data_IF_092476114012
#
_entry.id   IF_092476114012
#
_cell.length_a   1.000
_cell.length_b   1.000
_cell.length_c   1.000
_cell.angle_alpha   90.00
_cell.angle_beta   90.00
_cell.angle_gamma   90.00
#
_symmetry.space_group_name_H-M   'P 1'
#
loop_
_entity.id
_entity.type
_entity.pdbx_description
1 polymer ?
#
# COMPACT_ATOMS: atom_id res chain seq x y z
N UNK A 1 6.48 -12.99 -2.07
CA UNK A 1 6.97 -11.54 -1.76
C UNK A 1 6.23 -10.77 -3.00
N UNK A 2 5.40 -9.72 -2.79
CA UNK A 2 5.11 -8.79 -3.65
C UNK A 2 5.99 -7.30 -3.59
N UNK A 3 5.26 -6.59 -4.30
CA UNK A 3 6.17 -5.07 -4.41
C UNK A 3 4.48 -3.82 -4.64
N UNK A 4 4.73 -3.14 -3.91
CA UNK A 4 3.90 -2.38 -3.14
C UNK A 4 4.37 -0.88 -4.50
N UNK A 5 3.68 -0.57 -5.19
CA UNK A 5 4.00 1.17 -5.76
C UNK A 5 3.43 1.89 -5.22
N UNK A 6 4.40 3.19 -4.78
CA UNK A 6 3.99 4.31 -4.11
C UNK A 6 4.44 5.30 -5.13
N UNK A 7 3.72 5.97 -5.70
CA UNK A 7 3.89 7.30 -6.46
C UNK A 7 3.74 8.47 -5.44
N UNK A 8 4.93 9.79 -5.72
CA UNK A 8 4.87 10.58 -4.30
C UNK A 8 4.56 12.07 -5.55
N UNK A 9 4.33 12.89 -5.08
CA UNK A 9 4.20 14.17 -5.76
C UNK A 9 5.03 14.65 -4.81
N UNK A 10 6.45 15.28 -5.52
CA UNK A 10 7.41 15.73 -4.87
C UNK A 10 7.29 16.68 -4.23
N UNK A 11 6.47 17.81 -4.78
CA UNK A 11 6.44 19.39 -4.91
C UNK A 11 5.88 19.22 -3.60
N UNK A 12 4.74 18.49 -2.88
CA UNK A 12 3.94 18.87 -1.39
C UNK A 12 3.82 17.43 -0.99
N UNK A 13 5.38 16.43 -1.22
CA UNK A 13 5.30 15.38 -0.18
C UNK A 13 3.69 14.17 0.02
N UNK A 14 2.81 14.01 -1.05
CA UNK A 14 1.81 13.36 -1.58
C UNK A 14 2.23 12.40 -1.58
N UNK A 15 1.59 10.96 -1.22
CA UNK A 15 2.07 9.56 -1.65
C UNK A 15 0.45 9.00 -1.96
N UNK A 16 1.36 8.21 -3.32
CA UNK A 16 -0.20 7.05 -3.88
C UNK A 16 -0.09 6.00 -3.85
N UNK A 17 -0.49 5.28 -3.14
CA UNK A 17 -0.12 4.14 -3.34
C UNK A 17 -1.10 3.59 -4.29
N UNK A 18 -0.26 3.03 -5.29
CA UNK A 18 -0.95 2.80 -6.77
C UNK A 18 -1.41 1.43 -6.60
N UNK A 19 -0.50 -0.03 -6.55
CA UNK A 19 -1.26 -0.92 -6.33
C UNK A 19 -0.07 -1.88 -5.76
N UNK A 20 -0.38 -3.12 -5.59
CA UNK A 20 0.97 -4.45 -5.40
C UNK A 20 0.94 -5.34 -6.49
N UNK A 21 1.89 -5.68 -6.78
CA UNK A 21 2.41 -6.79 -8.38
C UNK A 21 3.29 -7.59 -7.54
N UNK A 22 3.21 -8.73 -8.46
CA UNK A 22 4.16 -9.89 -8.53
C UNK A 22 5.34 -9.84 -8.19
N UNK A 23 5.94 -8.76 -9.26
CA UNK A 23 7.04 -8.52 -9.81
C UNK A 23 7.80 -7.20 -9.89
N UNK A 24 8.72 -6.75 -9.21
CA UNK A 24 9.53 -5.47 -9.17
C UNK A 24 9.18 -5.11 -10.63
N UNK A 25 9.50 -5.88 -11.64
CA UNK A 25 9.52 -5.17 -13.10
C UNK A 25 8.09 -4.73 -13.36
N UNK A 26 7.36 -5.60 -13.48
CA UNK A 26 5.81 -5.34 -12.94
C UNK A 26 5.37 -4.02 -12.37
N UNK A 27 5.93 -3.69 -11.44
CA UNK A 27 5.65 -2.50 -10.35
C UNK A 27 6.27 -1.21 -11.34
N UNK A 28 7.75 -1.48 -11.79
CA UNK A 28 8.60 -0.79 -12.62
C UNK A 28 7.67 0.02 -14.19
N UNK A 29 7.09 -1.20 -14.45
CA UNK A 29 6.48 -0.59 -15.87
C UNK A 29 5.46 0.08 -16.00
N UNK A 30 4.19 -0.20 -14.90
CA UNK A 30 2.95 0.16 -13.88
C UNK A 30 3.59 2.20 -13.32
N UNK A 31 4.45 1.97 -12.74
CA UNK A 31 5.45 3.46 -12.47
C UNK A 31 5.55 4.45 -13.57
N UNK A 32 6.53 3.92 -15.06
CA UNK A 32 6.38 5.05 -15.90
C UNK A 32 5.49 4.39 -16.71
N UNK A 33 4.38 3.78 -16.42
CA UNK A 33 2.91 4.13 -17.16
C UNK A 33 2.05 5.27 -16.74
N UNK A 34 2.36 5.49 -15.27
CA UNK A 34 1.50 6.44 -14.74
C UNK A 34 2.11 7.86 -14.75
N UNK A 35 3.62 7.87 -14.53
CA UNK A 35 4.77 9.14 -15.12
C UNK A 35 4.15 10.14 -16.60
N UNK A 36 4.02 8.50 -17.67
CA UNK A 36 3.50 9.23 -18.83
C UNK A 36 2.50 9.79 -19.49
N UNK A 37 1.54 8.90 -18.84
CA UNK A 37 -0.04 9.15 -19.30
C UNK A 37 -1.00 9.36 -18.17
N UNK A 38 -0.92 9.41 -17.09
CA UNK A 38 -1.88 9.20 -16.30
C UNK A 38 -1.87 11.09 -15.42
N UNK A 39 -3.14 11.35 -15.50
CA UNK A 39 -3.42 12.89 -15.39
C UNK A 39 -3.01 13.06 -13.67
N UNK A 40 -1.97 14.52 -13.32
CA UNK A 40 -2.01 14.52 -12.30
C UNK A 40 -0.81 13.69 -11.98
N UNK A 41 0.11 12.62 -12.47
CA UNK A 41 1.31 11.79 -12.37
C UNK A 41 2.07 12.63 -13.36
N UNK A 42 1.55 12.65 -14.68
CA UNK A 42 2.10 13.14 -16.43
C UNK A 42 2.51 14.85 -15.60
N UNK A 43 1.25 15.75 -14.91
CA UNK A 43 1.33 16.67 -15.12
C UNK A 43 2.33 17.60 -14.35
N UNK A 44 2.57 17.09 -12.74
CA UNK A 44 3.29 17.24 -11.85
C UNK A 44 4.77 16.50 -11.52
N UNK A 45 5.77 17.37 -10.88
CA UNK A 45 6.78 16.27 -10.33
C UNK A 45 6.65 15.23 -9.61
N UNK A 46 6.73 13.94 -10.04
CA UNK A 46 6.18 12.92 -9.35
C UNK A 46 7.28 11.94 -9.58
N UNK A 47 7.50 11.63 -8.51
CA UNK A 47 8.35 9.84 -8.19
C UNK A 47 7.86 8.87 -7.77
N UNK A 48 8.51 7.53 -7.95
CA UNK A 48 8.24 6.65 -7.39
C UNK A 48 9.05 5.34 -6.64
N UNK A 49 8.48 5.00 -5.71
CA UNK A 49 9.15 3.70 -4.99
C UNK A 49 8.65 2.84 -5.12
N UNK A 50 9.17 1.45 -5.05
CA UNK A 50 8.87 -0.09 -4.58
C UNK A 50 9.02 -0.59 -3.46
N UNK A 51 7.92 -0.73 -2.45
CA UNK A 51 8.60 -1.50 -1.22
C UNK A 51 7.96 -2.57 -1.49
N UNK A 52 9.20 -3.64 -0.96
CA UNK A 52 8.54 -5.23 -0.83
C UNK A 52 8.11 -5.55 0.01
N UNK A 53 7.52 -6.91 0.04
CA UNK A 53 5.74 -6.76 0.92
C UNK A 53 5.83 -8.51 0.98
N UNK A 54 6.00 -9.37 2.32
CA UNK A 54 6.25 -10.12 2.82
C UNK A 54 5.09 -10.84 2.88
N UNK A 55 4.66 -11.88 2.57
CA UNK A 55 3.59 -12.88 2.38
C UNK A 55 3.68 -13.96 3.77
N UNK A 56 3.16 -14.01 4.31
CA UNK A 56 3.22 -15.09 5.53
C UNK A 56 2.53 -16.61 4.48
N UNK A 57 3.53 -17.53 4.66
CA UNK A 57 3.12 -18.58 4.25
C UNK A 57 2.09 -18.78 2.77
N UNK A 58 2.48 -18.58 1.93
CA UNK A 58 2.46 -18.34 0.53
C UNK A 58 3.23 -18.92 -0.25
N UNK A 59 2.82 -20.32 -0.63
CA UNK A 59 3.78 -21.43 -1.57
C UNK A 59 3.12 -21.39 -3.19
N UNK A 60 2.42 -20.25 -3.74
CA UNK A 60 1.78 -20.49 -5.28
C UNK A 60 1.66 -18.92 -5.62
N UNK A 61 1.58 -18.64 -7.30
CA UNK A 61 1.28 -17.36 -7.25
C UNK A 61 -0.18 -16.84 -6.94
N UNK A 62 0.10 -15.46 -6.85
CA UNK A 62 -0.94 -14.24 -5.81
C UNK A 62 -1.58 -13.97 -6.76
N UNK A 63 -1.56 -13.77 -8.21
CA UNK A 63 -2.24 -13.21 -9.15
C UNK A 63 -3.69 -13.29 -8.76
N UNK A 64 -4.48 -11.91 -8.71
CA UNK A 64 -5.58 -11.65 -8.58
C UNK A 64 -6.35 -12.13 -7.08
N UNK A 65 -5.13 -12.70 -6.17
CA UNK A 65 -5.78 -12.47 -4.63
C UNK A 65 -5.89 -11.93 -4.02
N UNK A 66 -6.69 -12.02 -3.10
CA UNK A 66 -6.97 -11.16 -1.78
C UNK A 66 -6.27 -11.19 -1.06
N UNK A 67 -5.31 -10.27 -0.56
CA UNK A 67 -5.01 -10.24 0.54
C UNK A 67 -5.14 -9.50 1.68
N UNK A 68 -4.71 -9.34 2.98
CA UNK A 68 -4.89 -8.74 4.28
C UNK A 68 -3.89 -8.41 4.93
N UNK A 69 -4.21 -7.43 5.29
CA UNK A 69 -2.65 -6.25 6.30
C UNK A 69 -3.54 -5.58 7.19
N UNK A 70 -2.89 -5.85 8.57
CA UNK A 70 -3.13 -5.09 9.34
C UNK A 70 -2.27 -3.75 9.51
N UNK A 71 -2.76 -2.71 9.96
CA UNK A 71 -2.42 -1.29 9.56
C UNK A 71 -3.13 -0.87 11.26
N UNK A 72 -1.98 -0.07 12.25
CA UNK A 72 -1.59 0.64 13.60
C UNK A 72 -1.46 1.71 13.24
N UNK A 73 -2.14 2.53 13.97
CA UNK A 73 -1.32 3.86 14.08
C UNK A 73 -1.91 4.98 14.98
N UNK A 74 -1.74 6.01 14.76
CA UNK A 74 -2.27 7.01 15.73
C UNK A 74 -2.13 8.24 15.09
N UNK A 75 -3.26 9.00 15.59
CA UNK A 75 -3.68 10.26 14.94
C UNK A 75 -3.25 11.57 16.12
N UNK A 76 -2.26 12.56 15.03
CA UNK A 76 -2.04 14.00 15.69
C UNK A 76 -3.07 14.90 15.29
N UNK A 77 -2.63 16.35 16.05
CA UNK A 77 -3.40 17.13 16.55
C UNK A 77 -4.30 17.75 15.54
N UNK A 78 -3.59 17.78 13.56
CA UNK A 78 -3.73 18.04 12.88
C UNK A 78 -4.69 17.02 11.90
N UNK A 79 -4.69 15.72 12.57
CA UNK A 79 -5.75 15.05 11.87
C UNK A 79 -4.91 14.19 11.30
N UNK A 80 -3.32 14.19 10.87
CA UNK A 80 -3.06 13.39 10.17
C UNK A 80 -2.19 11.98 11.06
N UNK A 81 -2.48 11.00 10.44
CA UNK A 81 -1.82 9.63 10.43
C UNK A 81 -0.21 9.66 10.99
N UNK A 82 0.08 9.10 11.63
CA UNK A 82 1.48 9.04 12.85
C UNK A 82 1.66 7.76 13.34
N UNK A 83 3.24 7.21 13.59
CA UNK A 83 3.55 6.18 13.65
C UNK A 83 3.49 5.07 13.39
N UNK A 84 2.38 5.03 11.88
CA UNK A 84 2.18 3.69 11.42
C UNK A 84 2.89 2.61 11.27
N UNK A 85 2.81 1.45 11.96
CA UNK A 85 2.84 0.08 11.82
C UNK A 85 1.89 -0.82 10.82
N UNK A 86 2.41 -1.31 10.27
CA UNK A 86 1.85 -2.42 9.24
C UNK A 86 2.45 -3.88 9.54
N UNK A 87 1.62 -4.66 9.46
CA UNK A 87 1.68 -6.36 9.61
C UNK A 87 3.10 -6.63 8.25
N UNK A 88 2.87 -7.84 7.72
CA UNK A 88 2.93 -8.59 7.15
C UNK A 88 1.73 -8.95 6.09
N UNK A 89 1.67 -9.40 4.93
CA UNK A 89 0.52 -9.65 4.45
C UNK A 89 -0.24 -11.19 4.53
N UNK A 90 -1.35 -11.20 4.72
CA UNK A 90 -2.39 -12.89 4.79
C UNK A 90 -2.95 -12.88 3.89
N UNK A 91 -2.78 -14.07 3.35
CA UNK A 91 -4.41 -14.88 2.59
C UNK A 91 -5.64 -15.09 3.03
N UNK A 92 -5.88 -15.00 4.68
CA UNK A 92 -7.12 -14.75 4.97
C UNK A 92 -7.28 -14.17 5.75
N UNK A 93 -8.60 -13.42 6.27
CA UNK A 93 -9.31 -12.48 7.09
C UNK A 93 -8.87 -13.03 8.53
N UNK A 94 -8.82 -14.07 8.47
CA UNK A 94 -8.34 -15.08 9.78
C UNK A 94 -7.46 -14.82 10.64
N UNK A 95 -6.42 -15.40 9.41
CA UNK A 95 -4.93 -14.72 9.85
C UNK A 95 -4.99 -13.45 10.41
N UNK A 96 -5.02 -12.54 9.47
CA UNK A 96 -5.18 -11.12 9.69
C UNK A 96 -6.06 -10.77 11.37
N UNK A 97 -7.07 -11.19 11.80
CA UNK A 97 -7.41 -10.82 12.65
C UNK A 97 -6.82 -11.27 13.86
N UNK A 98 -6.19 -12.98 13.90
CA UNK A 98 -5.05 -13.63 14.58
C UNK A 98 -4.08 -12.45 15.10
N UNK A 99 -3.62 -11.64 13.75
CA UNK A 99 -2.31 -10.85 14.09
C UNK A 99 -3.07 -9.34 14.84
N UNK A 100 -4.24 -9.00 14.15
CA UNK A 100 -4.34 -8.00 15.09
C UNK A 100 -4.37 -7.84 16.63
N UNK A 101 -4.91 -8.97 16.90
CA UNK A 101 -4.73 -9.00 18.74
C UNK A 101 -3.33 -9.11 19.10
N UNK A 102 -2.70 -9.99 18.55
CA UNK A 102 -1.26 -9.94 18.64
C UNK A 102 -0.77 -8.58 18.74
N UNK A 103 -0.58 -7.85 17.45
CA UNK A 103 0.07 -6.76 17.18
C UNK A 103 -0.70 -5.59 18.62
N UNK A 104 -1.83 -5.63 18.86
CA UNK A 104 -2.68 -5.18 20.00
C UNK A 104 -2.22 -5.43 21.55
N UNK A 105 -1.60 -6.51 21.31
CA UNK A 105 -0.53 -6.31 22.68
C UNK A 105 0.43 -6.23 22.85
N UNK A 106 1.47 -5.80 21.78
CA UNK A 106 2.28 -5.80 21.37
C UNK A 106 2.53 -4.25 21.92
N UNK A 107 1.73 -3.49 20.97
CA UNK A 107 2.27 -2.22 20.27
C UNK A 107 0.83 -1.27 20.76
N UNK A 108 1.10 -0.20 21.63
CA UNK A 108 -0.36 1.04 21.44
C UNK A 108 -0.62 1.49 20.48
N UNK A 109 -1.53 1.60 19.63
CA UNK A 109 -1.86 2.69 18.92
C UNK A 109 -3.38 2.50 19.40
N UNK A 110 -3.32 3.79 18.88
CA UNK A 110 -5.48 4.73 19.06
C UNK A 110 -6.32 4.18 17.94
N UNK A 111 -5.63 4.23 16.67
CA UNK A 111 -6.34 3.01 15.77
C UNK A 111 -5.68 2.07 15.47
N UNK A 112 -7.15 0.87 14.87
CA UNK A 112 -6.44 -0.53 13.79
C UNK A 112 -7.46 -0.62 13.04
N UNK A 113 -6.69 -1.05 11.75
CA UNK A 113 -7.57 -1.11 10.85
C UNK A 113 -6.99 -2.33 9.92
N UNK A 114 -8.19 -2.96 9.38
CA UNK A 114 -8.06 -4.60 8.60
C UNK A 114 -8.41 -4.43 7.07
N UNK A 115 -7.15 -3.88 6.52
CA UNK A 115 -7.51 -3.85 5.09
C UNK A 115 -7.06 -5.06 3.86
N UNK A 116 -8.18 -5.37 3.24
CA UNK A 116 -8.36 -6.23 1.63
C UNK A 116 -8.03 -5.44 0.87
N UNK A 117 -6.24 -6.02 0.12
CA UNK A 117 -6.10 -5.56 -1.14
C UNK A 117 -6.37 -6.69 -1.76
N UNK A 118 -5.85 -6.05 -3.46
CA UNK A 118 -6.26 -7.32 -4.51
C UNK A 118 -4.87 -7.48 -5.47
N UNK A 119 -3.90 -8.02 -5.87
CA UNK A 119 -3.45 -7.92 -6.41
C UNK A 119 -3.43 -7.46 -7.75
N UNK A 120 -2.22 -6.56 -8.40
CA UNK A 120 -2.66 -6.13 -9.60
C UNK A 120 -3.92 -5.16 -9.50
N UNK A 121 -5.06 -5.02 -8.67
CA UNK A 121 -6.13 -3.80 -9.00
C UNK A 121 -4.92 -2.59 -8.82
N UNK A 122 -5.03 -1.48 -9.69
CA UNK A 122 -4.84 -0.63 -9.94
C UNK A 122 -5.83 0.79 -9.21
N UNK A 123 -4.94 1.66 -8.52
CA UNK A 123 -5.70 2.89 -8.02
C UNK A 123 -5.23 3.97 -8.40
N UNK A 124 -5.74 4.69 -8.21
CA UNK A 124 -5.52 6.21 -9.00
C UNK A 124 -5.88 6.36 -10.34
N UNK A 125 -6.75 5.41 -10.98
CA UNK A 125 -6.64 5.13 -12.81
C UNK A 125 -6.67 6.60 -13.50
N UNK A 126 -7.45 7.06 -12.85
CA UNK A 126 -7.64 8.73 -13.01
C UNK A 126 -7.17 9.98 -13.22
N UNK A 127 -6.21 9.49 -11.90
CA UNK A 127 -5.14 10.52 -11.60
C UNK A 127 -5.72 11.12 -10.47
N UNK A 128 -4.99 12.63 -10.71
CA UNK A 128 -5.46 13.37 -9.77
C UNK A 128 -5.34 14.65 -9.78
N UNK A 129 -6.08 16.03 -8.86
CA UNK A 129 -6.25 17.28 -9.02
C UNK A 129 -5.69 18.00 -7.59
N UNK A 130 -4.03 18.85 -8.27
CA UNK A 130 -4.18 19.94 -6.87
C UNK A 130 -4.87 20.69 -6.66
N UNK A 131 -5.69 21.01 -5.57
CA UNK A 131 -6.80 22.10 -5.13
C UNK A 131 -5.68 23.26 -4.59
#
# INVERSE_FOLDING_TARGET
MLYLLIITDTEISEDFEIGIFETQKQAEDIAEYYLKNVKGFCDYSCTYRIVPMLIENCSESTEHRKLWIVTGYNTNESLDETDIIKSSLFTSEEQAVQELNRMKEKYTRTEWITDCMTVGKLHWQEGFIRV
#
